data_IF_842976605736
#
_entry.id   IF_842976605736
#
_cell.length_a   1.000
_cell.length_b   1.000
_cell.length_c   1.000
_cell.angle_alpha   90.00
_cell.angle_beta   90.00
_cell.angle_gamma   90.00
#
_symmetry.space_group_name_H-M   'P 1'
#
loop_
_entity.id
_entity.type
_entity.pdbx_description
1 polymer ?
#
# COMPACT_ATOMS: atom_id res chain seq x y z
N UNK A 1 0.83 14.93 -16.25
CA UNK A 1 1.92 13.46 -15.79
C UNK A 1 2.15 14.29 -14.63
N UNK A 2 2.33 13.38 -13.36
CA UNK A 2 2.61 13.59 -12.02
C UNK A 2 4.03 12.99 -12.06
N UNK A 3 5.13 13.78 -11.75
CA UNK A 3 6.29 13.45 -11.50
C UNK A 3 6.73 12.98 -10.38
N UNK A 4 7.36 11.75 -10.28
CA UNK A 4 7.99 11.32 -9.02
C UNK A 4 9.42 11.80 -8.84
N UNK A 5 9.76 11.72 -7.63
CA UNK A 5 10.72 12.07 -7.06
C UNK A 5 12.19 11.07 -8.12
N UNK A 6 12.99 11.81 -8.71
CA UNK A 6 14.19 10.71 -9.44
C UNK A 6 15.30 10.94 -8.76
N UNK A 7 15.73 11.74 -8.13
CA UNK A 7 17.18 11.94 -7.46
C UNK A 7 16.88 12.64 -6.04
N UNK A 8 17.95 12.84 -5.07
CA UNK A 8 18.44 13.66 -3.88
C UNK A 8 17.49 13.61 -2.82
N UNK A 9 17.49 11.89 -2.31
CA UNK A 9 17.37 11.29 -1.25
C UNK A 9 17.87 11.79 -0.09
N UNK A 10 17.33 12.48 1.21
CA UNK A 10 18.10 12.33 2.15
C UNK A 10 16.76 11.96 3.03
N UNK A 11 17.35 11.34 4.33
CA UNK A 11 16.57 11.07 5.36
C UNK A 11 16.57 12.32 6.31
N UNK A 12 15.65 12.72 6.51
CA UNK A 12 15.17 13.88 7.46
C UNK A 12 15.61 13.27 9.04
N UNK A 13 16.14 14.73 9.52
CA UNK A 13 16.51 14.84 11.26
C UNK A 13 15.12 14.83 11.41
N UNK A 14 15.16 14.35 13.41
CA UNK A 14 13.79 14.74 14.06
C UNK A 14 13.93 16.10 13.78
N UNK A 15 14.47 17.01 14.13
CA UNK A 15 14.22 18.38 14.09
C UNK A 15 13.72 18.80 12.98
N UNK A 16 14.00 18.55 11.73
CA UNK A 16 13.77 18.35 9.79
C UNK A 16 11.88 18.10 10.50
N UNK A 17 11.83 17.26 10.38
CA UNK A 17 10.53 16.25 10.66
C UNK A 17 9.24 17.00 11.61
N UNK A 18 9.77 17.43 12.86
CA UNK A 18 9.13 18.12 13.34
C UNK A 18 8.61 20.18 13.40
N UNK A 19 9.45 20.20 12.16
CA UNK A 19 9.04 21.31 11.04
C UNK A 19 7.80 21.46 9.99
N UNK A 20 7.76 20.42 10.07
CA UNK A 20 6.59 19.72 8.72
C UNK A 20 5.50 19.95 9.02
N UNK A 21 4.46 20.56 8.61
CA UNK A 21 3.24 20.25 8.75
C UNK A 21 3.01 19.40 7.79
N UNK A 22 2.76 17.87 8.26
CA UNK A 22 2.60 16.65 7.45
C UNK A 22 0.87 17.21 6.94
N UNK A 23 0.12 17.84 7.04
CA UNK A 23 -1.36 17.59 6.58
C UNK A 23 -1.72 18.92 5.55
N UNK A 24 -0.54 19.35 5.52
CA UNK A 24 -0.47 21.04 4.63
C UNK A 24 1.01 20.98 3.42
N UNK A 25 1.28 20.06 3.34
CA UNK A 25 2.40 19.77 2.41
C UNK A 25 1.82 19.69 0.99
N UNK A 26 2.46 21.12 0.41
CA UNK A 26 2.30 20.95 -1.04
C UNK A 26 2.81 19.71 -1.98
N UNK A 27 2.10 18.67 -2.02
CA UNK A 27 1.95 17.40 -3.12
C UNK A 27 2.44 17.94 -5.06
N UNK A 28 2.29 19.63 -5.04
CA UNK A 28 2.78 19.86 -6.54
C UNK A 28 4.11 20.25 -6.47
N UNK A 29 4.89 20.79 -5.43
CA UNK A 29 6.23 20.96 -5.47
C UNK A 29 7.45 19.78 -6.00
N UNK A 30 8.66 20.39 -6.35
CA UNK A 30 9.35 19.75 -6.56
C UNK A 30 9.99 18.81 -5.68
N UNK A 31 10.03 18.87 -4.44
CA UNK A 31 10.35 18.05 -3.42
C UNK A 31 9.13 17.31 -3.20
N UNK A 32 9.33 16.45 -2.93
CA UNK A 32 8.91 15.01 -2.69
C UNK A 32 9.16 13.98 -1.35
N UNK A 33 8.08 13.46 -0.48
CA UNK A 33 8.55 12.99 0.58
C UNK A 33 7.94 11.40 0.70
N UNK A 34 8.29 10.49 1.45
CA UNK A 34 8.18 9.13 1.96
C UNK A 34 8.09 9.17 3.30
N UNK A 35 7.17 8.46 3.57
CA UNK A 35 7.09 8.11 4.91
C UNK A 35 7.06 6.33 4.87
N UNK A 36 7.18 6.47 5.91
CA UNK A 36 6.71 4.74 6.84
C UNK A 36 5.91 5.12 7.63
N UNK A 37 4.80 4.38 7.61
CA UNK A 37 3.64 4.12 8.54
C UNK A 37 2.47 2.91 8.17
N UNK A 38 2.02 2.62 9.29
CA UNK A 38 1.05 1.95 9.37
C UNK A 38 -0.11 2.18 9.01
N UNK A 39 -0.90 1.18 8.03
CA UNK A 39 -1.79 1.45 7.15
C UNK A 39 -3.23 0.81 7.92
N UNK A 40 -4.15 1.23 8.33
CA UNK A 40 -5.32 0.49 8.60
C UNK A 40 -6.60 0.65 7.44
N UNK A 41 -7.29 -0.28 7.29
CA UNK A 41 -8.33 -0.04 6.08
C UNK A 41 -9.90 -0.16 6.82
N UNK A 42 -10.32 0.60 7.74
CA UNK A 42 -11.53 0.57 7.81
C UNK A 42 -12.43 0.67 7.04
N UNK A 43 -13.73 0.04 6.90
CA UNK A 43 -14.73 -0.45 6.56
C UNK A 43 -15.36 0.92 5.30
N UNK A 44 -15.57 2.24 5.44
CA UNK A 44 -15.78 3.35 5.06
C UNK A 44 -14.59 3.32 4.03
N UNK A 45 -13.31 3.24 3.87
CA UNK A 45 -12.32 3.59 2.70
C UNK A 45 -12.10 2.05 1.82
N UNK A 46 -12.76 1.05 2.89
CA UNK A 46 -13.34 -0.50 1.88
C UNK A 46 -14.53 -0.10 0.92
N UNK A 47 -15.26 0.48 1.36
CA UNK A 47 -16.26 0.64 0.15
C UNK A 47 -15.88 1.96 -0.80
N UNK A 48 -15.22 2.81 -0.63
CA UNK A 48 -14.80 3.75 -1.70
C UNK A 48 -13.84 3.28 -2.39
N UNK A 49 -13.36 2.45 -1.83
CA UNK A 49 -11.84 2.16 -2.89
C UNK A 49 -11.80 0.24 -3.17
N UNK A 50 -13.18 -0.18 -3.31
CA UNK A 50 -13.77 -1.51 -3.36
C UNK A 50 -13.13 -2.14 -4.99
N UNK A 51 -13.14 -1.72 -5.53
CA UNK A 51 -12.49 -1.76 -7.25
C UNK A 51 -11.13 -1.67 -7.29
N UNK A 52 -10.10 -0.69 -6.46
CA UNK A 52 -9.13 -0.13 -6.61
C UNK A 52 -8.57 0.19 -5.42
N UNK A 53 -7.92 -1.27 -4.10
CA UNK A 53 -7.63 -1.70 -2.66
C UNK A 53 -6.36 -0.48 -2.99
N UNK A 54 -5.84 0.72 -1.81
CA UNK A 54 -4.65 1.39 -2.08
C UNK A 54 -3.56 0.41 -1.54
N UNK A 55 -2.41 0.77 -1.85
CA UNK A 55 -1.52 0.66 -1.66
C UNK A 55 -1.03 -1.07 -1.31
N UNK A 56 -1.06 -1.83 -2.97
CA UNK A 56 -0.86 -3.32 -3.01
C UNK A 56 0.99 -3.79 -2.53
N UNK A 57 0.73 -4.56 -1.83
CA UNK A 57 2.01 -5.15 -0.91
C UNK A 57 2.44 -6.78 -1.54
N UNK A 58 4.25 -6.75 -1.24
CA UNK A 58 4.50 -8.09 -1.45
C UNK A 58 4.16 -9.13 -1.01
N UNK A 59 2.85 -9.87 -0.95
CA UNK A 59 2.48 -11.10 0.06
C UNK A 59 3.24 -12.00 -0.68
N UNK A 60 3.00 -13.17 0.49
CA UNK A 60 3.91 -14.25 -0.25
C UNK A 60 2.21 -15.28 0.27
N UNK A 61 2.22 -15.66 -1.06
CA UNK A 61 0.28 -16.26 -0.93
C UNK A 61 0.99 -18.14 -0.80
N UNK A 62 0.34 -18.26 0.19
CA UNK A 62 0.49 -19.80 1.27
C UNK A 62 -0.61 -20.73 0.09
N UNK A 63 -0.30 -21.79 0.48
CA UNK A 63 -1.99 -23.14 -0.24
C UNK A 63 -2.58 -23.08 0.39
N UNK A 64 -3.10 -22.33 1.70
CA UNK A 64 -3.96 -22.23 2.80
C UNK A 64 -4.86 -20.94 2.38
N UNK A 65 -4.48 -19.73 1.94
CA UNK A 65 -5.03 -18.94 1.36
C UNK A 65 -5.44 -19.20 -0.23
N UNK A 66 -5.11 -20.29 -0.46
CA UNK A 66 -5.62 -20.67 -1.92
C UNK A 66 -7.04 -20.91 -1.69
N UNK A 67 -8.17 -20.81 -2.98
CA UNK A 67 -9.49 -20.79 -2.91
C UNK A 67 -9.56 -22.41 -3.61
N UNK A 68 -10.98 -23.32 -2.72
CA UNK A 68 -10.81 -24.86 -2.68
C UNK A 68 -10.59 -25.24 -4.49
N UNK A 69 -11.48 -24.23 -5.59
CA UNK A 69 -10.76 -24.50 -6.97
C UNK A 69 -9.81 -23.94 -7.22
N UNK A 70 -8.76 -23.34 -6.68
CA UNK A 70 -7.62 -23.15 -7.27
C UNK A 70 -6.62 -24.25 -6.50
N UNK A 71 -7.03 -24.82 -5.40
CA UNK A 71 -6.33 -25.89 -5.09
C UNK A 71 -6.68 -27.21 -5.65
N UNK A 72 -7.88 -27.28 -6.71
CA UNK A 72 -8.24 -28.70 -7.12
C UNK A 72 -7.36 -28.54 -8.50
N UNK A 73 -7.70 -27.57 -9.15
CA UNK A 73 -6.79 -27.07 -9.90
C UNK A 73 -4.83 -26.86 -9.83
N UNK A 74 -4.89 -26.32 -9.20
CA UNK A 74 -3.35 -27.08 -9.22
C UNK A 74 -2.79 -28.03 -8.84
N UNK A 75 -3.85 -29.49 -7.61
CA UNK A 75 -3.60 -30.71 -8.15
C UNK A 75 -3.91 -31.25 -9.73
N UNK A 76 -4.55 -30.90 -10.06
CA UNK A 76 -4.82 -31.48 -11.63
C UNK A 76 -3.87 -31.53 -12.66
N UNK A 77 -3.83 -29.81 -12.53
CA UNK A 77 -3.09 -29.57 -14.16
C UNK A 77 -1.28 -29.80 -13.56
N UNK A 78 -1.13 -29.65 -12.57
CA UNK A 78 0.61 -29.42 -12.11
C UNK A 78 0.74 -30.45 -10.94
N UNK A 79 0.10 -31.33 -10.64
CA UNK A 79 0.61 -32.31 -9.46
C UNK A 79 0.83 -31.96 -8.39
N UNK A 80 1.02 -30.84 -7.80
CA UNK A 80 0.96 -30.07 -6.69
C UNK A 80 0.04 -30.31 -5.83
N UNK A 81 0.40 -30.37 -4.51
CA UNK A 81 -0.59 -30.17 -3.37
C UNK A 81 0.29 -28.92 -2.64
N UNK A 82 1.41 -28.26 -2.73
CA UNK A 82 2.09 -26.93 -1.99
C UNK A 82 1.85 -25.85 -3.02
N UNK A 83 1.78 -25.15 -2.24
CA UNK A 83 2.13 -23.60 -3.31
C UNK A 83 2.59 -22.57 -2.33
N UNK A 84 3.58 -22.07 -2.56
CA UNK A 84 4.78 -20.89 -2.74
C UNK A 84 4.93 -19.56 -3.59
N UNK A 85 4.21 -18.63 -3.33
CA UNK A 85 4.64 -17.49 -4.44
C UNK A 85 4.72 -16.04 -3.73
N UNK A 86 5.47 -15.30 -4.26
CA UNK A 86 5.49 -14.00 -4.25
C UNK A 86 4.77 -13.39 -5.30
N UNK A 87 3.64 -12.32 -4.68
CA UNK A 87 2.76 -11.69 -5.59
C UNK A 87 2.48 -10.48 -5.28
N UNK A 88 2.54 -9.27 -5.79
CA UNK A 88 2.22 -8.01 -5.49
C UNK A 88 0.54 -7.94 -5.42
N UNK A 89 -0.07 -7.85 -4.21
CA UNK A 89 -1.59 -8.18 -3.83
C UNK A 89 -1.97 -6.51 -3.52
N UNK A 90 -3.26 -6.17 -4.38
CA UNK A 90 -3.68 -5.30 -3.25
C UNK A 90 -4.84 -5.85 -2.59
N UNK A 91 -5.10 -5.78 -1.31
CA UNK A 91 -5.35 -6.46 -0.29
C UNK A 91 -6.55 -4.76 0.73
N UNK A 92 -7.47 -5.58 1.09
CA UNK A 92 -7.93 -4.57 2.29
C UNK A 92 -7.46 -5.10 3.72
N UNK A 93 -6.38 -5.87 3.71
CA UNK A 93 -5.80 -5.83 5.15
C UNK A 93 -5.36 -4.47 5.75
N UNK A 94 -5.17 -4.66 6.95
CA UNK A 94 -4.12 -4.03 7.84
C UNK A 94 -2.60 -3.98 6.97
N UNK A 95 -1.75 -3.15 7.26
CA UNK A 95 -0.90 -3.03 6.76
C UNK A 95 0.54 -2.15 7.59
N UNK A 96 1.51 -2.70 8.18
CA UNK A 96 2.65 -2.56 8.68
C UNK A 96 3.75 -1.78 8.31
N UNK A 97 4.67 -0.61 8.45
CA UNK A 97 6.04 -0.65 8.06
C UNK A 97 6.20 -0.13 6.65
N UNK A 98 5.24 0.09 5.83
CA UNK A 98 4.95 0.11 4.79
C UNK A 98 5.75 1.89 4.44
N UNK A 99 6.68 1.78 3.69
CA UNK A 99 7.10 2.94 2.76
C UNK A 99 6.32 3.31 1.56
N UNK A 100 5.80 4.87 1.67
CA UNK A 100 4.98 5.16 0.68
C UNK A 100 4.92 6.70 0.56
N UNK A 101 5.12 7.15 -0.66
CA UNK A 101 5.33 8.30 -0.87
C UNK A 101 3.59 8.95 -0.59
N UNK A 102 4.24 10.38 0.26
CA UNK A 102 3.06 11.55 0.91
C UNK A 102 2.03 11.70 -0.29
N UNK A 103 2.17 11.85 -1.29
CA UNK A 103 1.34 11.68 -2.36
C UNK A 103 -0.19 10.59 -2.15
N UNK A 104 0.21 10.08 -2.39
CA UNK A 104 -0.10 8.32 -2.26
C UNK A 104 -1.39 8.59 -0.85
N UNK A 105 -0.89 8.73 0.05
CA UNK A 105 -0.97 8.60 1.80
C UNK A 105 -2.28 9.56 1.39
N UNK A 106 -2.13 10.90 1.03
CA UNK A 106 -3.52 12.09 0.62
C UNK A 106 -4.34 10.95 0.34
N UNK A 107 -4.52 10.29 -0.60
CA UNK A 107 -5.76 9.90 -1.39
C UNK A 107 -6.50 8.63 -0.30
N UNK A 108 -5.69 8.57 0.62
CA UNK A 108 -5.71 7.78 1.74
C UNK A 108 -6.79 8.84 2.93
N UNK A 109 -6.16 9.67 3.24
CA UNK A 109 -6.96 10.74 4.00
C UNK A 109 -7.74 11.82 3.26
N UNK A 110 -7.62 11.86 2.01
CA UNK A 110 -9.19 12.56 1.74
C UNK A 110 -9.75 11.21 1.59
N UNK A 111 -9.73 10.49 1.42
CA UNK A 111 -11.44 9.13 1.28
C UNK A 111 -11.79 8.99 2.69
N UNK A 112 -10.80 9.13 3.69
CA UNK A 112 -10.79 9.00 5.11
C UNK A 112 -11.83 10.23 5.47
N UNK A 113 -11.71 11.42 5.62
CA UNK A 113 -12.14 12.73 5.59
C UNK A 113 -13.48 13.44 5.02
N UNK A 114 -13.50 12.25 4.61
CA UNK A 114 -15.19 12.64 3.82
C UNK A 114 -16.27 12.47 4.59
N UNK A 115 -16.24 13.61 5.95
CA UNK A 115 -17.18 14.05 6.74
C UNK A 115 -17.24 15.53 6.33
#
# INVERSE_FOLDING_TARGET
MFKISQEGFKFLTEGEKQNINWKEVDLTSDVGYFVECDLNYPEQIWECTQDFPLCPENVEITYDMLSPLQKTSLEHIYGRTSYKQKKLTATFLPKKGMYVNLRHIRIYFTKFNKD
#
